data_IF_658456289757
#
_entry.id   IF_658456289757
#
_cell.length_a   1.000
_cell.length_b   1.000
_cell.length_c   1.000
_cell.angle_alpha   90.00
_cell.angle_beta   90.00
_cell.angle_gamma   90.00
#
_symmetry.space_group_name_H-M   'P 1'
#
loop_
_entity.id
_entity.type
_entity.pdbx_description
1 polymer ?
#
# COMPACT_ATOMS: atom_id res chain seq x y z
N UNK A 1 -15.78 29.91 -3.62
CA UNK A 1 -15.24 29.46 -2.69
C UNK A 1 -13.46 29.02 -2.48
N UNK A 2 -12.74 29.21 -1.53
CA UNK A 2 -11.62 28.28 -2.04
C UNK A 2 -11.43 26.70 -2.56
N UNK A 3 -10.87 26.63 -3.64
CA UNK A 3 -10.81 25.56 -4.73
C UNK A 3 -9.42 24.73 -3.27
N UNK A 4 -9.58 23.74 -2.82
CA UNK A 4 -9.03 23.30 -1.95
C UNK A 4 -9.04 21.41 -2.01
N UNK A 5 -7.93 20.48 -2.54
CA UNK A 5 -7.90 19.45 -2.93
C UNK A 5 -7.64 18.63 -1.87
N UNK A 6 -8.35 17.07 -2.22
CA UNK A 6 -7.65 15.70 -1.33
C UNK A 6 -7.97 15.00 -2.07
N UNK A 7 -7.77 13.69 -1.20
CA UNK A 7 -7.23 12.26 -1.73
C UNK A 7 -7.42 11.15 -0.94
N UNK A 8 -7.68 10.14 -1.36
CA UNK A 8 -7.95 9.21 0.12
C UNK A 8 -6.13 8.45 0.51
N UNK A 9 -6.34 8.31 2.16
CA UNK A 9 -5.52 7.95 2.71
C UNK A 9 -5.02 6.46 2.32
N UNK A 10 -3.47 6.24 2.38
CA UNK A 10 -3.17 5.34 2.17
C UNK A 10 -1.76 5.33 2.62
N UNK A 11 -1.30 4.75 3.76
CA UNK A 11 -0.03 5.20 4.38
C UNK A 11 0.58 5.80 4.49
N UNK A 12 1.75 6.00 4.05
CA UNK A 12 2.93 6.86 3.92
C UNK A 12 3.19 7.36 2.35
N UNK A 13 1.87 6.51 1.35
CA UNK A 13 2.29 7.58 -0.02
C UNK A 13 1.27 8.83 0.21
N UNK A 14 0.92 8.69 0.83
CA UNK A 14 -0.23 10.41 1.08
C UNK A 14 1.18 11.48 0.79
N UNK A 15 2.28 11.19 1.43
CA UNK A 15 3.36 12.18 1.27
C UNK A 15 3.43 12.56 -0.36
N UNK A 16 3.98 11.50 -1.03
CA UNK A 16 4.20 12.09 -2.34
C UNK A 16 3.11 12.39 -3.28
N UNK A 17 1.76 11.99 -2.89
CA UNK A 17 0.87 12.25 -3.53
C UNK A 17 0.62 13.67 -3.51
N UNK A 18 0.50 14.33 -1.70
CA UNK A 18 -0.02 15.84 -1.75
C UNK A 18 1.34 16.42 -2.59
N UNK A 19 2.22 15.89 -2.48
CA UNK A 19 4.01 16.61 -3.13
C UNK A 19 3.54 17.01 -4.42
N UNK A 20 3.07 15.94 -5.36
CA UNK A 20 2.59 15.82 -6.96
C UNK A 20 1.55 16.92 -7.01
N UNK A 21 0.56 16.67 -6.14
CA UNK A 21 -0.77 18.12 -6.50
C UNK A 21 -0.64 19.13 -6.62
N UNK A 22 0.65 19.50 -4.99
CA UNK A 22 0.69 20.72 -4.63
C UNK A 22 1.54 21.42 -5.49
N UNK A 23 2.32 20.69 -6.44
CA UNK A 23 3.07 21.39 -7.30
C UNK A 23 2.89 21.58 -8.78
N UNK A 24 1.64 20.49 -9.15
CA UNK A 24 1.57 20.67 -10.30
C UNK A 24 0.02 21.55 -10.28
N UNK A 25 -1.29 21.22 -9.27
CA UNK A 25 -2.10 22.15 -9.37
C UNK A 25 -2.08 24.11 -8.75
N UNK A 26 -0.78 23.91 -7.93
CA UNK A 26 -1.34 25.49 -7.63
C UNK A 26 -2.43 25.54 -6.27
N UNK A 27 -3.14 24.60 -5.80
CA UNK A 27 -3.91 24.73 -5.22
C UNK A 27 -3.55 24.43 -3.51
N UNK A 28 -4.50 24.80 -2.89
CA UNK A 28 -4.19 24.29 -1.29
C UNK A 28 -4.43 22.60 -1.16
N UNK A 29 -3.64 21.99 -0.33
CA UNK A 29 -3.78 20.44 -0.43
C UNK A 29 -4.02 20.06 0.61
N UNK A 30 -5.01 19.88 1.29
CA UNK A 30 -5.24 19.12 2.85
C UNK A 30 -4.87 17.48 2.83
N UNK A 31 -4.35 17.15 3.52
CA UNK A 31 -3.95 15.36 4.20
C UNK A 31 -5.32 15.21 4.48
N UNK A 32 -5.99 14.03 3.64
CA UNK A 32 -6.95 13.42 4.47
C UNK A 32 -6.15 12.76 5.29
N UNK A 33 -7.65 12.68 6.85
CA UNK A 33 -7.42 11.75 7.72
C UNK A 33 -7.06 10.77 7.73
N UNK A 34 -5.71 9.97 8.90
CA UNK A 34 -5.46 8.76 8.90
C UNK A 34 -7.14 8.13 9.71
N UNK A 35 -6.37 6.38 8.50
CA UNK A 35 -7.86 5.62 8.70
C UNK A 35 -8.42 5.38 10.17
N UNK A 36 -9.40 5.55 10.73
CA UNK A 36 -9.68 5.20 11.56
C UNK A 36 -11.20 4.57 11.98
N UNK A 37 -11.16 4.19 13.17
CA UNK A 37 -12.59 2.90 13.58
C UNK A 37 -13.92 3.95 13.23
N UNK A 38 -13.66 5.23 13.30
CA UNK A 38 -14.66 6.18 12.95
C UNK A 38 -14.76 6.11 11.72
N UNK A 39 -13.55 6.26 10.89
CA UNK A 39 -13.66 6.44 9.35
C UNK A 39 -14.36 4.96 8.51
N UNK A 40 -13.62 3.81 8.99
CA UNK A 40 -14.57 2.91 8.74
C UNK A 40 -16.02 2.75 8.70
N UNK A 41 -16.65 3.32 9.98
CA UNK A 41 -18.13 3.70 9.94
C UNK A 41 -18.90 4.48 9.61
N UNK A 42 -18.54 5.10 9.24
CA UNK A 42 -19.10 6.53 8.43
C UNK A 42 -18.92 5.94 6.77
N UNK A 43 -18.14 5.06 6.45
CA UNK A 43 -17.61 4.60 5.14
C UNK A 43 -18.79 3.20 4.71
N UNK A 44 -19.20 2.84 5.75
CA UNK A 44 -19.84 1.46 6.14
C UNK A 44 -21.20 1.67 5.69
N UNK A 45 -21.88 3.21 6.91
CA UNK A 45 -23.45 3.32 6.73
C UNK A 45 -23.67 3.51 5.57
N UNK A 46 -23.06 4.06 4.79
CA UNK A 46 -23.59 4.67 3.31
C UNK A 46 -22.45 3.89 2.18
N UNK A 47 -22.31 2.64 2.41
CA UNK A 47 -21.62 1.73 1.32
C UNK A 47 -22.62 0.49 0.91
N UNK A 48 -22.63 0.38 -0.12
CA UNK A 48 -23.01 -1.26 -0.64
C UNK A 48 -22.96 -2.01 0.25
N UNK A 49 -23.50 -3.14 0.75
CA UNK A 49 -23.04 -4.60 1.40
C UNK A 49 -21.93 -5.39 0.91
N UNK A 50 -22.02 -5.55 -0.54
CA UNK A 50 -21.09 -6.61 -1.26
C UNK A 50 -19.91 -6.02 -1.43
N UNK A 51 -19.56 -4.88 -1.08
CA UNK A 51 -17.95 -3.66 -1.34
C UNK A 51 -17.30 -4.37 -0.53
N UNK A 52 -16.11 -4.61 -1.02
CA UNK A 52 -14.84 -4.82 -0.53
C UNK A 52 -14.47 -3.78 0.35
N UNK A 53 -13.98 -3.66 2.02
CA UNK A 53 -13.48 -2.79 2.75
C UNK A 53 -12.79 -1.74 2.49
N UNK A 54 -11.45 -1.38 1.24
CA UNK A 54 -10.93 -0.32 0.98
C UNK A 54 -12.23 0.40 0.71
N UNK A 55 -12.87 0.12 -0.61
CA UNK A 55 -14.50 0.78 -0.51
C UNK A 55 -14.67 1.95 0.38
N UNK A 56 -14.97 1.33 1.59
CA UNK A 56 -15.37 1.84 3.17
C UNK A 56 -14.40 2.96 3.46
N UNK A 57 -13.46 2.24 3.73
CA UNK A 57 -12.18 3.49 4.17
C UNK A 57 -12.21 4.61 2.88
N UNK A 58 -12.54 4.41 1.92
CA UNK A 58 -12.07 5.30 0.91
C UNK A 58 -13.80 6.49 0.92
N UNK A 59 -14.59 5.55 1.27
CA UNK A 59 -15.65 6.53 1.10
C UNK A 59 -15.69 7.61 2.53
N UNK A 60 -15.78 7.08 3.55
CA UNK A 60 -15.76 7.31 4.96
C UNK A 60 -14.70 8.63 5.05
N UNK A 61 -13.23 8.39 4.70
CA UNK A 61 -11.98 9.41 4.28
C UNK A 61 -12.84 10.31 3.97
N UNK A 62 -13.57 10.24 2.32
CA UNK A 62 -13.95 11.35 1.85
C UNK A 62 -15.29 12.16 2.49
N UNK A 63 -15.76 11.42 3.11
CA UNK A 63 -16.77 12.60 3.98
C UNK A 63 -15.88 12.93 4.96
N UNK A 64 -15.19 12.68 5.81
CA UNK A 64 -14.48 13.28 6.58
C UNK A 64 -13.60 14.53 5.75
N UNK A 65 -12.97 14.55 4.95
CA UNK A 65 -12.28 15.15 4.16
C UNK A 65 -13.45 16.36 4.00
N UNK A 66 -14.25 16.16 3.13
CA UNK A 66 -15.29 16.90 2.93
C UNK A 66 -15.89 17.72 3.82
N UNK A 67 -15.74 17.41 5.23
CA UNK A 67 -15.80 18.13 6.28
C UNK A 67 -15.04 18.92 6.54
N UNK A 68 -13.91 18.23 6.88
CA UNK A 68 -12.55 19.70 6.69
C UNK A 68 -12.42 20.69 5.65
N UNK A 69 -13.63 20.79 4.56
CA UNK A 69 -13.79 21.83 3.75
C UNK A 69 -13.02 21.44 2.28
N UNK A 70 -12.37 20.27 1.97
CA UNK A 70 -11.92 20.26 0.73
C UNK A 70 -13.33 20.22 0.01
N UNK A 71 -12.69 20.89 -1.06
CA UNK A 71 -14.12 20.78 -2.42
C UNK A 71 -13.53 20.57 -3.47
N UNK A 72 -12.30 19.74 -3.81
CA UNK A 72 -12.12 18.75 -5.00
C UNK A 72 -11.74 17.64 -4.62
N UNK A 73 -12.23 16.50 -4.85
CA UNK A 73 -11.75 15.02 -4.40
C UNK A 73 -10.47 14.10 -5.72
N UNK A 74 -9.98 13.81 -5.53
CA UNK A 74 -8.82 12.95 -6.28
C UNK A 74 -8.58 11.36 -5.84
N UNK A 75 -9.02 10.96 -7.23
CA UNK A 75 -8.96 9.50 -6.73
C UNK A 75 -7.96 8.67 -7.94
N UNK A 76 -7.83 7.45 -7.72
CA UNK A 76 -7.13 6.90 -8.98
C UNK A 76 -7.29 5.36 -8.74
N UNK A 77 -7.78 5.10 -9.94
CA UNK A 77 -8.07 3.59 -10.09
C UNK A 77 -7.08 2.59 -10.07
N UNK A 78 -7.94 0.99 -9.93
CA UNK A 78 -6.76 -0.11 -9.41
C UNK A 78 -7.11 -1.14 -10.65
N UNK A 79 -6.30 -2.02 -10.72
CA UNK A 79 -6.69 -3.11 -11.76
C UNK A 79 -7.85 -4.25 -11.34
N UNK A 80 -8.81 -4.40 -10.34
CA UNK A 80 -9.70 -4.97 -9.95
C UNK A 80 -10.85 -4.07 -10.20
N UNK A 81 -12.12 -4.25 -9.12
CA UNK A 81 -13.52 -3.45 -9.18
C UNK A 81 -13.36 -2.12 -8.60
N UNK A 82 -11.77 -1.88 -7.68
CA UNK A 82 -11.59 -0.33 -6.88
C UNK A 82 -11.54 0.30 -8.17
N UNK A 83 -11.48 -0.13 -9.57
CA UNK A 83 -11.81 0.87 -10.85
C UNK A 83 -12.71 1.51 -10.91
N UNK A 84 -13.92 1.20 -10.49
CA UNK A 84 -15.37 2.26 -10.55
C UNK A 84 -15.52 2.54 -8.94
N UNK A 85 -14.89 2.13 -8.16
CA UNK A 85 -15.35 3.05 -6.89
C UNK A 85 -14.98 4.29 -6.70
N UNK A 86 -14.64 5.44 -8.00
CA UNK A 86 -14.93 6.64 -7.89
C UNK A 86 -16.18 7.09 -8.21
N UNK A 87 -16.42 6.42 -9.25
CA UNK A 87 -17.78 6.51 -9.54
C UNK A 87 -19.53 6.48 -8.81
N UNK A 88 -19.27 5.46 -8.24
CA UNK A 88 -20.00 4.93 -6.97
C UNK A 88 -19.66 6.11 -5.80
N UNK A 89 -18.66 6.64 -5.25
CA UNK A 89 -18.81 7.05 -4.47
C UNK A 89 -18.91 8.46 -4.04
N UNK A 90 -18.86 8.88 -6.10
CA UNK A 90 -18.87 10.44 -5.95
C UNK A 90 -20.46 10.30 -6.29
N UNK A 91 -21.66 9.52 -6.80
CA UNK A 91 -22.97 9.35 -6.57
C UNK A 91 -23.26 9.20 -5.10
N UNK A 92 -22.50 8.35 -4.17
CA UNK A 92 -22.85 8.43 -2.63
C UNK A 92 -23.04 9.97 -2.23
N UNK A 93 -21.74 9.88 -2.52
CA UNK A 93 -21.45 11.72 -1.80
C UNK A 93 -22.64 12.92 -2.17
N UNK A 94 -22.93 13.14 -3.78
CA UNK A 94 -23.55 13.86 -4.09
C UNK A 94 -24.92 13.94 -3.62
N UNK A 95 -25.61 12.16 -3.44
CA UNK A 95 -26.72 11.99 -2.58
C UNK A 95 -27.05 12.35 -1.38
N UNK A 96 -25.45 12.30 -0.30
CA UNK A 96 -25.35 12.88 1.11
C UNK A 96 -25.57 14.14 1.10
N UNK A 97 -25.73 14.83 -0.05
CA UNK A 97 -25.64 16.27 -0.19
C UNK A 97 -24.33 17.72 -0.54
N UNK A 98 -23.36 16.43 -0.54
CA UNK A 98 -22.23 17.16 -0.87
C UNK A 98 -22.20 17.84 -2.38
N UNK A 99 -21.34 19.10 -2.32
CA UNK A 99 -21.26 20.28 -3.52
C UNK A 99 -19.52 20.26 -3.61
N UNK A 100 -18.94 19.39 -4.57
CA UNK A 100 -17.27 18.83 -4.70
C UNK A 100 -17.20 18.69 -6.36
N UNK A 101 -15.89 18.66 -6.82
CA UNK A 101 -15.58 18.33 -8.14
C UNK A 101 -14.96 17.13 -7.89
N UNK A 102 -15.04 16.13 -8.85
CA UNK A 102 -14.33 14.89 -8.37
C UNK A 102 -13.52 14.52 -9.57
N UNK A 103 -12.12 14.48 -9.79
CA UNK A 103 -11.09 13.96 -10.16
C UNK A 103 -11.01 12.68 -10.31
N UNK A 104 -11.08 11.64 -11.54
CA UNK A 104 -10.74 10.58 -11.01
C UNK A 104 -9.77 10.30 -12.69
N UNK A 105 -8.45 9.72 -11.84
CA UNK A 105 -7.32 9.09 -12.62
C UNK A 105 -8.11 7.68 -13.44
N UNK A 106 -8.94 7.40 -13.82
CA UNK A 106 -9.47 6.02 -14.26
C UNK A 106 -9.58 6.27 -15.86
N UNK A 107 -8.95 5.59 -16.66
CA UNK A 107 -9.10 5.50 -17.67
C UNK A 107 -8.98 3.84 -17.99
N UNK A 108 -10.41 3.62 -19.03
CA UNK A 108 -10.43 2.14 -19.27
C UNK A 108 -9.82 1.24 -19.99
N UNK A 109 -8.53 1.79 -20.44
CA UNK A 109 -7.78 0.88 -20.86
C UNK A 109 -5.97 1.70 -20.38
N UNK A 110 -5.65 2.36 -21.00
CA UNK A 110 -3.98 3.18 -19.89
C UNK A 110 -4.24 4.44 -20.22
N UNK A 111 -3.85 5.15 -19.26
CA UNK A 111 -4.08 6.75 -19.03
C UNK A 111 -3.14 6.73 -19.93
N UNK A 112 -2.95 7.52 -20.99
CA UNK A 112 -1.99 8.20 -21.52
C UNK A 112 -1.68 9.20 -20.82
N UNK A 113 -0.15 9.98 -21.38
CA UNK A 113 0.74 11.43 -20.48
C UNK A 113 -0.10 12.18 -20.80
N UNK A 114 -0.84 12.55 -21.87
CA UNK A 114 -1.04 13.41 -22.54
C UNK A 114 -2.46 13.96 -21.86
N UNK A 115 -3.40 12.49 -21.90
CA UNK A 115 -4.63 12.92 -21.10
C UNK A 115 -4.28 13.09 -19.54
N UNK A 116 -3.54 12.46 -18.66
CA UNK A 116 -3.15 13.28 -17.50
C UNK A 116 -2.52 14.42 -17.48
N UNK A 117 -1.81 15.06 -18.14
CA UNK A 117 -1.37 16.18 -18.31
C UNK A 117 -2.66 17.24 -18.30
N UNK A 118 -3.41 16.70 -19.51
CA UNK A 118 -4.47 17.87 -19.83
C UNK A 118 -5.52 17.76 -18.05
N UNK A 119 -5.46 16.83 -17.60
CA UNK A 119 -6.52 17.17 -16.40
C UNK A 119 -5.83 17.90 -15.34
N UNK A 120 -4.21 17.82 -14.95
CA UNK A 120 -3.90 19.11 -14.66
C UNK A 120 -3.62 20.28 -14.77
N UNK A 121 -3.73 20.56 -16.31
CA UNK A 121 -3.85 21.57 -17.02
C UNK A 121 -4.82 22.70 -16.98
N UNK A 122 -6.26 21.61 -16.51
CA UNK A 122 -7.84 21.71 -16.55
C UNK A 122 -8.04 22.53 -14.93
N UNK A 123 -6.68 21.97 -14.13
CA UNK A 123 -6.71 22.53 -12.47
C UNK A 123 -5.75 23.65 -12.45
N UNK A 124 -4.65 23.58 -13.55
CA UNK A 124 -4.03 24.83 -13.43
C UNK A 124 -3.54 24.97 -15.10
N UNK A 125 -4.27 26.45 -15.31
CA UNK A 125 -3.72 26.93 -16.83
C UNK A 125 -2.25 27.15 -17.17
N UNK A 126 -1.57 27.54 -16.18
CA UNK A 126 -0.15 28.51 -16.29
C UNK A 126 0.63 26.93 -16.41
N UNK A 127 0.31 25.50 -16.28
CA UNK A 127 1.12 24.59 -16.10
C UNK A 127 2.13 24.07 -17.37
N UNK A 128 2.99 24.26 -17.34
CA UNK A 128 3.86 23.72 -18.59
C UNK A 128 4.54 22.10 -18.69
N UNK A 129 3.86 21.53 -19.97
CA UNK A 129 4.40 20.53 -20.37
C UNK A 129 5.82 19.57 -19.55
N UNK A 130 6.86 20.57 -19.05
CA UNK A 130 7.94 20.88 -18.84
C UNK A 130 7.62 19.90 -17.22
N UNK A 131 7.37 20.93 -16.76
CA UNK A 131 7.23 21.48 -15.32
C UNK A 131 6.36 20.12 -15.28
N UNK A 132 5.23 19.50 -15.42
CA UNK A 132 4.45 18.31 -15.09
C UNK A 132 5.43 16.93 -15.47
N UNK A 133 5.95 16.75 -16.56
CA UNK A 133 6.76 15.70 -16.64
C UNK A 133 7.90 15.53 -15.40
N UNK A 134 8.75 16.78 -15.03
CA UNK A 134 9.72 16.81 -13.89
C UNK A 134 9.05 16.37 -12.74
N UNK A 135 8.49 17.18 -12.55
CA UNK A 135 7.47 16.56 -11.29
C UNK A 135 6.80 15.51 -10.86
N UNK A 136 6.72 15.08 -12.23
CA UNK A 136 5.87 13.67 -12.23
C UNK A 136 7.16 12.14 -11.81
N UNK A 137 8.11 12.64 -12.80
CA UNK A 137 9.65 11.87 -12.27
C UNK A 137 9.71 12.02 -10.89
N UNK A 138 10.49 13.36 -10.62
CA UNK A 138 10.63 13.43 -8.63
C UNK A 138 9.88 12.60 -8.25
N UNK A 139 8.02 12.94 -8.33
CA UNK A 139 7.47 11.75 -7.72
C UNK A 139 7.50 10.38 -7.01
N UNK A 140 7.68 9.55 -8.67
CA UNK A 140 8.01 8.58 -8.83
C UNK A 140 9.03 8.00 -8.26
N UNK A 141 10.34 8.54 -8.29
CA UNK A 141 11.57 8.58 -7.61
C UNK A 141 11.57 8.64 -6.33
N UNK A 142 10.40 9.78 -5.42
CA UNK A 142 10.15 9.88 -4.26
C UNK A 142 9.73 8.35 -3.75
N UNK A 143 9.06 7.76 -4.43
CA UNK A 143 8.19 6.71 -4.17
C UNK A 143 9.20 5.46 -4.30
N UNK A 144 9.83 5.24 -5.24
CA UNK A 144 11.05 4.13 -5.24
C UNK A 144 11.66 4.25 -4.16
N UNK A 145 11.89 5.78 -3.83
CA UNK A 145 13.36 5.57 -2.85
C UNK A 145 12.60 5.35 -1.39
N UNK A 146 11.35 5.66 -1.25
CA UNK A 146 10.23 5.29 -0.21
C UNK A 146 10.01 3.56 0.20
N UNK A 147 9.84 3.20 -0.80
CA UNK A 147 9.75 1.49 -1.09
C UNK A 147 11.15 1.20 -0.60
N UNK A 148 12.13 1.81 -1.39
CA UNK A 148 13.49 1.18 -0.78
C UNK A 148 14.24 1.01 0.41
N UNK A 149 13.48 2.02 1.56
CA UNK A 149 14.08 2.80 2.96
C UNK A 149 13.35 1.66 3.21
N UNK A 150 11.95 1.19 3.26
CA UNK A 150 11.05 0.35 4.15
C UNK A 150 11.36 -1.08 3.92
N UNK A 151 11.95 -1.33 2.58
CA UNK A 151 12.56 -2.79 3.33
C UNK A 151 13.91 -2.73 3.91
N UNK A 152 14.84 -1.94 4.41
CA UNK A 152 15.67 -1.79 4.97
C UNK A 152 14.63 -1.79 6.60
N UNK A 153 14.02 -1.11 6.79
CA UNK A 153 13.35 -0.76 7.64
C UNK A 153 12.84 -2.29 8.19
N UNK A 154 11.75 -2.67 7.39
CA UNK A 154 11.34 -4.01 7.68
C UNK A 154 11.99 -5.07 8.14
N UNK A 155 13.70 -4.73 7.81
CA UNK A 155 13.88 -6.34 8.06
C UNK A 155 14.79 -6.04 9.61
N UNK A 156 14.93 -4.62 10.34
CA UNK A 156 15.59 -4.39 11.43
C UNK A 156 14.73 -3.73 11.88
N UNK A 157 13.38 -3.00 11.76
CA UNK A 157 13.30 -2.22 12.95
C UNK A 157 12.23 -3.53 14.30
N UNK A 158 12.16 -4.60 14.01
CA UNK A 158 11.97 -5.38 15.52
C UNK A 158 12.95 -5.78 15.72
N UNK A 159 14.15 -5.45 16.14
CA UNK A 159 15.31 -5.75 16.82
C UNK A 159 16.01 -4.00 17.20
N UNK A 160 15.65 -3.20 17.00
CA UNK A 160 16.01 -1.97 17.41
C UNK A 160 16.36 -2.14 18.84
N UNK A 161 17.55 -1.40 19.35
CA UNK A 161 17.89 -0.95 20.61
C UNK A 161 17.39 -0.19 21.19
N UNK A 162 17.28 0.82 20.41
CA UNK A 162 16.96 2.14 20.75
C UNK A 162 15.61 2.37 20.12
N UNK A 163 14.26 2.60 21.09
CA UNK A 163 12.91 2.29 20.50
C UNK A 163 12.62 3.60 19.71
N UNK A 164 11.81 3.35 18.64
CA UNK A 164 11.58 4.40 17.41
C UNK A 164 12.53 5.23 16.91
N UNK A 165 14.12 4.34 16.95
CA UNK A 165 14.73 5.06 16.03
C UNK A 165 14.80 4.87 14.52
N UNK A 166 14.31 4.38 14.07
CA UNK A 166 13.93 3.55 12.90
C UNK A 166 12.38 4.74 12.32
N UNK A 167 11.41 4.67 13.35
CA UNK A 167 10.09 5.57 13.02
C UNK A 167 10.83 6.94 13.00
N UNK A 168 11.32 7.51 13.70
CA UNK A 168 12.23 8.72 14.00
C UNK A 168 12.78 9.13 12.95
N UNK A 169 13.97 8.52 12.71
CA UNK A 169 14.70 8.71 11.28
C UNK A 169 13.57 8.98 9.94
N UNK A 170 12.93 8.30 9.97
CA UNK A 170 11.88 7.90 8.67
C UNK A 170 11.06 8.82 8.68
N UNK A 171 10.58 9.50 9.53
CA UNK A 171 9.69 10.87 9.41
C UNK A 171 10.62 11.96 8.94
N UNK A 172 11.56 12.53 9.88
CA UNK A 172 12.53 12.95 9.05
C UNK A 172 12.92 13.28 7.63
N UNK A 173 13.14 11.96 7.38
CA UNK A 173 13.73 11.66 6.17
C UNK A 173 11.94 11.84 5.22
N UNK A 174 11.14 11.95 5.36
CA UNK A 174 10.18 12.31 4.35
C UNK A 174 9.47 13.88 4.48
N UNK A 175 10.56 14.64 5.49
CA UNK A 175 10.01 15.67 5.91
C UNK A 175 11.42 16.38 4.66
N UNK A 176 12.22 15.79 4.52
CA UNK A 176 13.51 16.39 3.96
C UNK A 176 13.52 16.04 2.57
N UNK A 177 12.88 15.08 2.04
CA UNK A 177 12.07 14.44 0.89
C UNK A 177 10.90 15.68 0.12
N UNK A 178 9.99 15.63 0.39
CA UNK A 178 9.14 16.66 0.27
C UNK A 178 9.59 18.04 -0.03
N UNK A 179 11.08 18.16 0.51
CA UNK A 179 11.43 19.88 0.32
C UNK A 179 11.71 19.95 -0.82
N UNK A 180 12.62 18.86 -1.67
CA UNK A 180 13.29 18.67 -2.85
C UNK A 180 12.04 18.97 -4.16
N UNK A 181 13.18 19.84 -5.36
CA UNK A 181 12.86 20.12 -6.04
C UNK A 181 13.55 19.73 -7.42
N UNK A 182 14.52 18.89 -6.78
CA UNK A 182 15.24 18.42 -8.26
C UNK A 182 15.30 16.64 -8.11
N UNK A 183 15.55 15.91 -9.09
CA UNK A 183 16.09 14.59 -8.89
C UNK A 183 17.28 14.30 -8.04
N UNK A 184 18.13 14.88 -8.69
CA UNK A 184 19.75 15.20 -8.02
C UNK A 184 19.77 15.06 -6.45
N UNK A 185 19.10 16.05 -6.02
CA UNK A 185 19.00 16.66 -4.41
C UNK A 185 18.14 15.24 -3.63
N UNK A 186 17.08 14.81 -4.40
CA UNK A 186 16.64 13.82 -3.64
C UNK A 186 16.99 12.53 -3.71
N UNK A 187 18.24 12.39 -5.00
CA UNK A 187 18.91 11.14 -5.16
C UNK A 187 20.06 11.23 -4.36
N UNK A 188 20.34 12.31 -3.47
CA UNK A 188 21.72 12.70 -3.25
C UNK A 188 21.37 12.13 -1.35
N UNK A 189 19.80 13.03 -1.02
CA UNK A 189 19.57 12.81 0.45
C UNK A 189 18.95 10.92 0.68
N UNK A 190 18.37 10.80 -0.90
CA UNK A 190 17.72 8.93 -0.55
C UNK A 190 19.54 8.32 -0.11
N UNK A 191 20.38 8.38 -0.65
CA UNK A 191 21.69 7.42 -0.10
C UNK A 191 22.18 8.26 1.18
N UNK A 192 22.03 9.45 1.26
CA UNK A 192 22.64 9.64 2.49
C UNK A 192 21.49 8.88 3.77
N UNK A 193 20.42 8.58 3.46
CA UNK A 193 19.04 8.30 4.98
C UNK A 193 19.42 6.79 4.61
N UNK A 194 19.85 6.10 3.68
CA UNK A 194 19.90 4.66 3.12
C UNK A 194 21.32 4.87 4.02
N UNK A 195 22.25 4.96 4.06
CA UNK A 195 23.40 4.94 5.07
C UNK A 195 23.12 5.09 6.35
N UNK A 196 22.13 6.46 7.26
CA UNK A 196 22.08 6.27 8.25
C UNK A 196 20.88 5.20 8.77
N UNK A 197 20.10 4.54 8.08
CA UNK A 197 19.12 3.40 8.27
C UNK A 197 19.89 2.14 8.76
N UNK A 198 21.36 2.00 7.56
CA UNK A 198 21.99 0.87 7.86
C UNK A 198 22.89 0.77 9.15
N UNK A 199 22.92 2.11 9.90
CA UNK A 199 23.76 2.36 10.95
C UNK A 199 23.38 2.05 12.10
N UNK A 200 21.87 2.55 12.35
CA UNK A 200 20.82 2.25 13.56
C UNK A 200 21.16 1.11 13.87
N UNK A 201 22.12 0.92 15.64
CA UNK A 201 22.05 -0.30 16.39
C UNK A 201 21.58 -1.05 16.57
N UNK A 202 20.87 -2.58 15.71
CA UNK A 202 20.18 -3.16 16.15
C UNK A 202 20.94 -4.91 17.00
N UNK A 203 20.00 -5.39 17.62
CA UNK A 203 20.38 -6.29 18.14
C UNK A 203 19.41 -7.88 17.68
N UNK A 204 19.67 -8.12 16.44
CA UNK A 204 19.55 -9.28 15.60
C UNK A 204 20.06 -10.39 15.30
N UNK A 205 19.14 -11.66 16.00
CA UNK A 205 20.01 -12.80 16.40
C UNK A 205 20.25 -13.37 14.66
N UNK A 206 21.27 -14.04 14.74
CA UNK A 206 21.48 -15.28 12.96
C UNK A 206 20.41 -15.33 12.64
N UNK A 207 20.04 -16.34 13.88
CA UNK A 207 18.57 -17.16 13.50
C UNK A 207 17.62 -16.74 13.96
N UNK A 208 16.87 -15.63 13.91
CA UNK A 208 15.83 -14.66 13.85
C UNK A 208 14.94 -15.63 12.78
N UNK A 209 13.81 -15.46 13.18
CA UNK A 209 12.33 -15.62 12.43
C UNK A 209 11.80 -15.06 11.31
N UNK A 210 11.55 -15.60 9.94
CA UNK A 210 11.18 -14.46 9.35
C UNK A 210 10.37 -14.83 8.20
N UNK A 211 9.25 -13.79 8.04
CA UNK A 211 8.00 -14.28 7.75
C UNK A 211 7.51 -13.10 6.52
N UNK A 212 7.26 -13.67 5.66
CA UNK A 212 6.67 -13.16 4.00
C UNK A 212 5.30 -12.50 4.29
N UNK A 213 5.26 -11.29 3.80
CA UNK A 213 4.03 -10.84 3.89
C UNK A 213 3.26 -10.66 1.88
N UNK A 214 2.23 -11.51 1.90
CA UNK A 214 1.98 -11.58 0.20
C UNK A 214 0.23 -10.67 0.50
N UNK A 215 -0.34 -10.22 -0.58
CA UNK A 215 -1.84 -10.31 -0.58
C UNK A 215 -2.37 -9.23 -1.39
N UNK A 216 -3.62 -8.38 -0.76
CA UNK A 216 -3.89 -7.42 -1.42
C UNK A 216 -3.20 -6.04 -1.13
N UNK A 217 -3.37 -4.98 -2.41
CA UNK A 217 -2.41 -4.26 -2.38
C UNK A 217 -2.81 -2.83 -1.42
N UNK A 218 -4.43 -2.57 -1.03
CA UNK A 218 -4.22 -1.40 -0.28
C UNK A 218 -4.02 -2.08 1.44
N UNK A 219 -4.51 -3.36 1.68
CA UNK A 219 -4.54 -3.55 2.93
C UNK A 219 -3.32 -3.92 3.48
N UNK A 220 -2.68 -4.52 2.07
CA UNK A 220 -1.01 -4.49 2.73
C UNK A 220 -0.06 -3.20 2.90
N UNK A 221 -0.43 -1.94 2.15
CA UNK A 221 -0.18 -0.74 2.23
C UNK A 221 -0.62 0.22 3.28
N UNK A 222 -2.10 -0.33 3.64
CA UNK A 222 -2.66 0.83 4.92
C UNK A 222 -2.50 0.06 6.13
N UNK A 223 -1.69 0.89 6.97
CA UNK A 223 -1.77 -0.19 8.57
C UNK A 223 -2.42 -0.19 9.41
N UNK A 224 -3.84 0.57 8.85
CA UNK A 224 -4.99 0.09 9.79
C UNK A 224 -5.69 -1.00 9.38
N UNK A 225 -5.83 -0.62 8.04
CA UNK A 225 -6.43 -1.99 7.11
C UNK A 225 -6.02 -3.29 7.23
N UNK A 226 -4.93 -3.94 7.39
CA UNK A 226 -4.31 -4.70 8.27
C UNK A 226 -3.95 -4.74 9.40
N UNK A 227 -4.43 -3.94 10.43
CA UNK A 227 -4.83 -4.06 12.08
C UNK A 227 -3.11 -4.12 12.51
N UNK A 228 -2.08 -3.44 11.94
CA UNK A 228 -0.87 -3.38 12.30
C UNK A 228 0.22 -4.17 12.00
N UNK A 229 -0.29 -5.37 11.18
CA UNK A 229 0.37 -6.01 11.35
C UNK A 229 2.22 -6.27 11.27
N UNK A 230 2.57 -5.13 10.34
CA UNK A 230 3.97 -5.16 10.44
C UNK A 230 4.63 -4.37 11.50
N UNK A 231 3.84 -4.12 12.33
CA UNK A 231 4.22 -3.43 13.69
C UNK A 231 4.54 -4.74 14.60
N UNK A 232 2.96 -5.31 14.74
CA UNK A 232 3.09 -6.53 15.40
C UNK A 232 4.11 -7.59 15.32
N UNK A 233 4.49 -8.34 13.99
CA UNK A 233 5.32 -8.42 13.72
C UNK A 233 6.95 -8.20 14.41
N UNK A 234 6.98 -7.06 14.43
CA UNK A 234 7.94 -6.47 14.57
C UNK A 234 8.38 -6.29 16.18
N UNK A 235 6.90 -5.98 16.79
CA UNK A 235 7.68 -6.58 18.58
C UNK A 235 7.58 -7.92 18.69
N UNK A 236 7.10 -8.79 17.79
CA UNK A 236 7.75 -10.04 18.17
C UNK A 236 9.23 -10.52 17.50
N UNK A 237 9.73 -9.74 17.23
CA UNK A 237 11.32 -10.17 16.49
C UNK A 237 11.64 -10.58 15.52
N UNK A 238 10.55 -10.17 14.46
CA UNK A 238 10.46 -10.75 13.15
C UNK A 238 11.04 -10.46 12.13
N UNK A 239 11.72 -10.60 11.24
CA UNK A 239 12.17 -9.88 9.80
C UNK A 239 11.40 -10.28 9.62
N UNK A 240 10.55 -9.38 8.28
CA UNK A 240 9.56 -8.91 7.37
C UNK A 240 10.27 -8.81 5.97
N UNK A 241 9.65 -9.43 5.31
CA UNK A 241 9.79 -9.33 3.78
C UNK A 241 7.83 -8.82 3.00
N UNK A 242 8.00 -7.99 2.77
CA UNK A 242 6.79 -7.70 1.78
C UNK A 242 7.22 -7.50 0.24
N UNK A 243 6.64 -7.93 -0.46
CA UNK A 243 6.77 -7.15 -1.77
C UNK A 243 5.68 -6.61 -2.37
N UNK A 244 4.33 -6.50 -2.26
CA UNK A 244 3.66 -5.48 -2.41
C UNK A 244 3.80 -4.04 -2.07
N UNK A 245 4.74 -3.06 -3.00
CA UNK A 245 5.10 -1.68 -2.81
C UNK A 245 4.44 -1.27 -3.88
N UNK A 246 4.01 0.51 -3.84
CA UNK A 246 3.55 1.10 -5.15
C UNK A 246 4.82 1.22 -5.83
N UNK A 247 6.20 1.11 -5.88
CA UNK A 247 6.95 1.59 -7.29
C UNK A 247 7.05 -0.34 -7.69
N UNK A 248 6.50 -1.11 -7.25
CA UNK A 248 6.25 -2.90 -7.89
C UNK A 248 5.50 -2.37 -9.00
N UNK A 249 4.37 -1.69 -8.49
CA UNK A 249 2.84 -1.76 -9.51
C UNK A 249 3.27 -0.51 -10.02
N UNK A 250 3.78 0.20 -9.94
CA UNK A 250 4.35 1.74 -11.22
C UNK A 250 5.37 0.74 -11.88
N UNK A 251 5.95 0.30 -11.79
CA UNK A 251 7.09 0.05 -13.22
C UNK A 251 7.30 -1.75 -13.19
N UNK A 252 7.11 -2.81 -11.79
CA UNK A 252 8.14 -4.08 -12.31
C UNK A 252 6.69 -4.95 -12.33
N UNK A 253 5.45 -4.72 -12.35
CA UNK A 253 4.74 -5.66 -12.84
C UNK A 253 4.48 -6.56 -13.92
N UNK A 254 4.15 -5.30 -14.65
CA UNK A 254 4.04 -5.41 -15.73
C UNK A 254 5.16 -6.31 -16.65
N UNK A 255 6.11 -5.68 -16.35
CA UNK A 255 7.75 -6.21 -17.06
C UNK A 255 7.65 -7.77 -16.97
N UNK A 256 7.56 -8.23 -14.98
CA UNK A 256 7.46 -9.58 -14.66
C UNK A 256 6.78 -10.44 -14.96
N UNK A 257 5.64 -9.90 -15.62
CA UNK A 257 4.02 -11.41 -15.65
C UNK A 257 4.07 -12.44 -16.26
N UNK A 258 4.75 -11.90 -17.70
CA UNK A 258 5.37 -13.07 -18.66
C UNK A 258 6.48 -13.80 -17.34
N UNK A 259 6.81 -13.44 -16.94
CA UNK A 259 8.24 -14.54 -15.99
C UNK A 259 7.59 -15.05 -15.09
N UNK A 260 6.48 -14.35 -14.42
CA UNK A 260 5.55 -14.88 -13.34
C UNK A 260 4.90 -15.97 -13.89
N UNK A 261 4.32 -15.67 -14.83
CA UNK A 261 3.47 -16.95 -15.75
C UNK A 261 3.91 -18.41 -15.91
N UNK A 262 5.83 -18.02 -16.39
CA UNK A 262 6.01 -18.95 -16.72
C UNK A 262 6.37 -20.57 -15.37
N UNK A 263 6.93 -19.42 -14.37
CA UNK A 263 7.60 -20.00 -12.94
C UNK A 263 6.09 -20.39 -12.51
N UNK A 264 5.04 -20.22 -12.55
CA UNK A 264 3.90 -20.97 -11.94
C UNK A 264 2.82 -21.62 -12.96
N UNK A 265 3.49 -21.99 -13.89
CA UNK A 265 2.76 -22.58 -14.94
C UNK A 265 2.24 -24.14 -14.65
N UNK A 266 2.54 -24.76 -13.61
CA UNK A 266 2.06 -25.97 -13.37
C UNK A 266 1.23 -25.44 -12.22
N UNK A 267 0.44 -24.31 -11.71
CA UNK A 267 -0.33 -24.18 -10.64
C UNK A 267 -1.19 -23.28 -11.10
N UNK A 268 -1.10 -22.54 -12.02
CA UNK A 268 -1.52 -20.92 -12.75
C UNK A 268 -1.28 -20.73 -14.22
N UNK A 269 -1.82 -21.01 -15.17
CA UNK A 269 -1.67 -20.96 -16.67
C UNK A 269 -1.73 -19.68 -16.72
N UNK A 270 -2.82 -18.64 -16.09
CA UNK A 270 -4.00 -16.99 -16.50
C UNK A 270 -3.25 -16.50 -15.39
N UNK A 271 -3.50 -14.66 -15.73
CA UNK A 271 -3.33 -14.16 -14.67
C UNK A 271 -5.22 -14.03 -13.76
N UNK A 272 -4.95 -14.32 -12.51
CA UNK A 272 -5.81 -13.90 -11.75
C UNK A 272 -6.48 -13.33 -11.29
N UNK A 273 -6.08 -11.37 -11.99
CA UNK A 273 -6.19 -10.57 -11.90
C UNK A 273 -5.62 -9.87 -10.66
N UNK A 274 -5.98 -8.07 -10.66
CA UNK A 274 -4.67 -7.47 -9.90
C UNK A 274 -3.38 -8.49 -9.13
N UNK A 275 -3.38 -8.75 -8.29
CA UNK A 275 -2.31 -9.39 -7.21
C UNK A 275 -2.31 -11.20 -7.14
N UNK A 276 -3.26 -11.46 -7.13
CA UNK A 276 -3.64 -12.95 -7.70
C UNK A 276 -2.09 -13.63 -7.63
N UNK A 277 -1.85 -13.71 -9.06
CA UNK A 277 -1.29 -14.32 -9.83
C UNK A 277 0.07 -14.29 -9.05
N UNK A 278 0.62 -12.49 -8.65
CA UNK A 278 1.98 -12.01 -7.82
C UNK A 278 2.09 -12.93 -6.61
N UNK A 279 0.87 -13.35 -5.98
CA UNK A 279 1.06 -13.91 -4.44
C UNK A 279 1.05 -15.47 -4.70
N UNK A 280 0.62 -16.05 -6.02
CA UNK A 280 1.37 -17.31 -6.23
C UNK A 280 2.29 -17.54 -6.20
N UNK A 281 2.74 -16.50 -7.48
CA UNK A 281 4.44 -16.80 -7.75
C UNK A 281 5.35 -16.26 -6.20
N UNK A 282 4.75 -15.24 -5.69
CA UNK A 282 5.70 -14.98 -4.52
C UNK A 282 5.65 -16.25 -3.50
N UNK A 283 4.67 -16.40 -3.30
CA UNK A 283 4.59 -18.14 -2.50
C UNK A 283 5.56 -19.10 -2.55
N UNK A 284 5.88 -19.33 -3.79
CA UNK A 284 7.06 -20.07 -4.43
C UNK A 284 8.39 -19.82 -4.01
N UNK A 285 8.72 -18.44 -4.22
CA UNK A 285 9.73 -17.89 -3.91
C UNK A 285 10.23 -17.59 -2.37
N UNK A 286 9.14 -16.93 -1.39
CA UNK A 286 9.36 -17.37 -0.29
C UNK A 286 9.41 -18.36 0.61
N UNK A 287 8.73 -19.29 0.01
CA UNK A 287 9.06 -20.69 0.56
C UNK A 287 11.12 -21.52 0.52
N UNK A 288 11.30 -21.01 -0.26
CA UNK A 288 12.85 -21.08 -0.11
C UNK A 288 13.51 -20.68 0.97
N UNK A 289 13.23 -19.24 1.53
CA UNK A 289 13.94 -18.48 2.21
C UNK A 289 13.73 -18.20 3.56
N UNK A 290 12.35 -18.42 4.06
CA UNK A 290 11.62 -18.10 5.16
C UNK A 290 10.56 -19.28 5.90
N UNK A 291 10.27 -18.96 6.63
CA UNK A 291 9.85 -19.58 8.35
C UNK A 291 8.25 -19.80 7.76
N UNK A 292 8.06 -18.83 7.22
CA UNK A 292 6.12 -18.40 7.18
C UNK A 292 5.61 -17.81 6.52
N UNK A 293 4.28 -17.69 5.98
CA UNK A 293 3.87 -16.54 5.27
C UNK A 293 2.58 -16.47 5.51
N UNK A 294 2.72 -14.78 5.64
CA UNK A 294 1.13 -14.37 5.59
C UNK A 294 0.52 -13.91 4.81
N UNK A 295 -0.68 -14.19 4.61
CA UNK A 295 -1.53 -13.55 3.31
C UNK A 295 -2.56 -12.72 3.40
N UNK A 296 -3.32 -11.22 3.45
CA UNK A 296 -3.49 -10.37 3.65
C UNK A 296 -4.90 -10.06 2.82
N UNK A 297 -6.04 -10.16 2.70
CA UNK A 297 -6.81 -9.73 1.92
C UNK A 297 -8.21 -8.84 2.66
N UNK A 298 -9.10 -8.04 1.90
CA UNK A 298 -10.45 -7.94 2.01
C UNK A 298 -11.09 -8.85 2.04
N UNK A 299 -12.40 -9.13 2.61
CA UNK A 299 -13.61 -10.11 2.64
C UNK A 299 -13.77 -9.40 1.44
N UNK A 300 -13.81 -10.52 0.46
CA UNK A 300 -14.63 -10.52 -0.76
C UNK A 300 -13.79 -9.93 -2.24
N UNK A 301 -12.69 -10.05 -2.00
CA UNK A 301 -11.48 -9.76 -2.53
C UNK A 301 -11.55 -10.88 -3.65
N UNK A 302 -11.96 -10.80 -4.80
CA UNK A 302 -12.47 -11.68 -5.85
C UNK A 302 -10.87 -12.34 -6.35
N UNK A 303 -9.74 -11.33 -6.90
CA UNK A 303 -8.12 -12.27 -7.57
C UNK A 303 -7.58 -12.96 -6.26
N UNK A 304 -7.81 -12.70 -5.22
CA UNK A 304 -7.58 -13.18 -4.04
C UNK A 304 -7.89 -14.34 -3.35
N UNK A 305 -9.11 -14.58 -3.64
CA UNK A 305 -10.17 -15.45 -3.27
C UNK A 305 -9.80 -16.85 -4.46
N UNK A 306 -9.58 -16.10 -5.77
CA UNK A 306 -9.08 -16.99 -6.28
C UNK A 306 -7.79 -17.97 -6.66
N UNK A 307 -6.68 -16.93 -5.58
CA UNK A 307 -5.67 -17.34 -5.26
C UNK A 307 -5.31 -18.14 -3.91
N UNK A 308 -6.12 -18.41 -3.39
CA UNK A 308 -6.15 -18.99 -2.13
C UNK A 308 -5.82 -20.22 -2.41
N UNK A 309 -6.90 -20.98 -3.15
CA UNK A 309 -6.41 -22.95 -3.10
C UNK A 309 -5.46 -22.99 -4.17
N UNK A 310 -4.72 -21.86 -5.05
CA UNK A 310 -3.40 -22.30 -5.55
C UNK A 310 -2.41 -21.62 -4.69
N UNK A 311 -2.18 -20.98 -3.62
CA UNK A 311 -1.48 -20.85 -2.66
C UNK A 311 -1.32 -22.08 -1.68
N UNK A 312 -2.17 -22.55 -1.47
CA UNK A 312 -2.92 -23.27 -0.28
C UNK A 312 -2.11 -24.50 -0.97
N UNK A 313 -2.08 -25.35 -2.29
CA UNK A 313 -1.09 -26.10 -2.74
C UNK A 313 -0.12 -25.97 -3.00
N UNK A 314 0.83 -24.83 -3.09
CA UNK A 314 1.83 -24.34 -3.34
C UNK A 314 2.38 -24.41 -1.49
N UNK A 315 1.97 -24.02 -1.08
CA UNK A 315 2.15 -23.64 0.63
C UNK A 315 2.41 -25.34 0.72
N UNK A 316 1.77 -26.48 0.82
CA UNK A 316 1.50 -27.19 1.28
C UNK A 316 2.87 -28.28 0.30
N UNK A 317 2.62 -28.27 -0.97
CA UNK A 317 3.94 -29.10 -1.95
C UNK A 317 5.43 -28.55 -1.19
N UNK A 318 5.31 -27.23 -1.04
CA UNK A 318 6.88 -27.13 -0.63
C UNK A 318 6.83 -26.73 1.01
N UNK A 319 5.86 -27.45 1.59
CA UNK A 319 5.79 -27.85 3.40
C UNK A 319 6.41 -26.66 4.11
N UNK A 320 5.60 -24.81 3.74
CA UNK A 320 5.45 -23.71 4.19
C UNK A 320 4.56 -23.58 4.87
N UNK A 321 4.44 -23.11 6.34
CA UNK A 321 3.76 -22.82 7.14
C UNK A 321 2.82 -21.10 6.62
N UNK A 322 1.46 -21.53 5.89
CA UNK A 322 0.88 -19.95 5.91
C UNK A 322 -0.51 -19.97 6.62
N UNK A 323 -0.14 -18.47 6.48
CA UNK A 323 -1.44 -17.99 7.43
C UNK A 323 -2.56 -17.00 6.82
N UNK A 324 -3.64 -16.95 6.61
CA UNK A 324 -4.56 -16.67 5.88
C UNK A 324 -5.73 -15.56 7.02
N UNK A 325 -5.04 -13.92 6.51
CA UNK A 325 -6.08 -13.18 7.33
C UNK A 325 -7.10 -12.54 5.90
N UNK A 326 -8.52 -12.50 6.20
CA UNK A 326 -9.51 -11.93 5.74
C UNK A 326 -9.87 -10.68 6.49
N UNK A 327 -9.86 -9.65 6.02
CA UNK A 327 -10.45 -8.37 6.71
C UNK A 327 -11.61 -7.55 6.96
N UNK A 328 -12.82 -7.69 7.29
CA UNK A 328 -14.25 -6.80 7.33
C UNK A 328 -14.56 -5.50 8.18
N UNK A 329 -15.26 -5.24 8.19
CA UNK A 329 -15.89 -4.48 9.75
C UNK A 329 -15.94 -4.77 10.85
N UNK A 330 -16.22 -6.23 11.01
CA UNK A 330 -16.41 -7.13 12.20
C UNK A 330 -14.97 -7.65 12.59
N UNK A 331 -14.05 -7.43 11.70
CA UNK A 331 -12.31 -7.81 12.19
C UNK A 331 -12.03 -7.17 13.49
N UNK A 332 -11.72 -8.22 14.28
CA UNK A 332 -11.40 -7.77 16.23
C UNK A 332 -9.82 -7.74 16.05
N UNK A 333 -9.02 -6.71 16.90
CA UNK A 333 -7.92 -6.45 16.73
C UNK A 333 -7.38 -7.92 17.96
N UNK A 334 -8.25 -8.40 18.76
CA UNK A 334 -7.81 -9.15 19.44
C UNK A 334 -8.04 -10.68 18.92
N UNK A 335 -8.84 -10.66 17.88
CA UNK A 335 -8.67 -12.07 17.02
C UNK A 335 -7.38 -12.59 16.24
N UNK A 336 -7.02 -10.63 15.84
CA UNK A 336 -5.90 -11.03 14.90
C UNK A 336 -4.25 -11.14 15.55
N UNK A 337 -4.25 -10.91 16.81
CA UNK A 337 -3.67 -10.77 17.56
C UNK A 337 -3.29 -12.11 18.20
N UNK A 338 -3.94 -12.96 19.00
CA UNK A 338 -4.10 -14.13 18.81
C UNK A 338 -3.49 -15.20 17.98
N UNK A 339 -4.42 -15.18 16.59
CA UNK A 339 -3.79 -15.99 15.28
C UNK A 339 -2.65 -15.73 15.18
N UNK A 340 -1.73 -14.04 15.41
CA UNK A 340 -0.64 -14.30 15.25
C UNK A 340 0.62 -15.06 16.23
N UNK A 341 -0.01 -14.45 17.29
CA UNK A 341 0.83 -15.61 18.48
C UNK A 341 1.23 -17.02 18.47
N UNK A 342 -0.33 -18.02 17.94
CA UNK A 342 -0.20 -19.19 17.69
C UNK A 342 0.48 -19.27 16.40
N UNK A 343 0.44 -18.32 15.51
CA UNK A 343 1.51 -18.40 13.98
C UNK A 343 2.84 -18.49 14.57
N UNK A 344 2.93 -17.12 15.38
CA UNK A 344 4.82 -17.66 16.21
C UNK A 344 4.95 -18.87 16.18
N UNK A 345 4.03 -19.39 17.28
CA UNK A 345 4.61 -20.31 18.21
C UNK A 345 5.00 -21.65 17.18
N UNK A 346 3.83 -22.18 16.41
CA UNK A 346 4.11 -22.51 15.09
C UNK A 346 5.40 -22.67 14.21
N UNK A 347 5.60 -21.30 13.80
CA UNK A 347 7.00 -21.11 12.61
C UNK A 347 8.13 -21.17 13.48
N UNK A 348 8.71 -20.74 14.88
CA UNK A 348 8.96 -21.05 15.63
C UNK A 348 9.75 -22.23 16.09
N UNK A 349 8.50 -23.66 16.81
CA UNK A 349 8.56 -24.91 16.97
C UNK A 349 9.34 -25.56 15.48
N UNK A 350 8.58 -25.42 14.52
CA UNK A 350 9.19 -26.05 12.91
C UNK A 350 11.16 -25.57 13.02
N UNK A 351 11.16 -24.51 13.15
CA UNK A 351 12.30 -24.17 13.05
C UNK A 351 13.35 -24.58 13.70
N UNK A 352 12.79 -25.11 14.91
CA UNK A 352 13.65 -25.62 16.20
C UNK A 352 13.94 -26.92 16.07
N UNK A 353 12.72 -27.10 15.57
CA UNK A 353 13.10 -28.75 15.10
C UNK A 353 13.29 -29.18 13.60
N UNK A 354 13.73 -28.31 13.47
CA UNK A 354 14.75 -29.05 11.68
C UNK A 354 16.56 -28.90 12.01
#
# INVERSE_FOLDING_TARGET
MKEIISFPHMGNYYIPVKYLLEKLTNLEVIESPKITKKTLELGEKYSPNNVCIPFKYNLGNFIETLNNGATILFQSGGGCRYRYYAEVQEKILRDLGYDFKFIKLVSHDKIRIKELYNIFKDLNPNLSFYKFIHTFIITIFFIYYMDKIDIIIRKRIGFEIEKNSFINLRNKMYKDFSKCNYLTTLTIKYFKYRKMFKKIKINKPKNCLKVGIIGELYTSMEPFSSYFLEEELAKMNIEIKRYTDLSYLLWKKKMITKHMLRKTKNYCKYTLGADGLDNVYRTIKLSKKYDGIIHTKPFGCTPEIGAIPIIKKVANERKIPIMFFSYDSETSNEGIITRLEAFYDLIKFRKENK
#
